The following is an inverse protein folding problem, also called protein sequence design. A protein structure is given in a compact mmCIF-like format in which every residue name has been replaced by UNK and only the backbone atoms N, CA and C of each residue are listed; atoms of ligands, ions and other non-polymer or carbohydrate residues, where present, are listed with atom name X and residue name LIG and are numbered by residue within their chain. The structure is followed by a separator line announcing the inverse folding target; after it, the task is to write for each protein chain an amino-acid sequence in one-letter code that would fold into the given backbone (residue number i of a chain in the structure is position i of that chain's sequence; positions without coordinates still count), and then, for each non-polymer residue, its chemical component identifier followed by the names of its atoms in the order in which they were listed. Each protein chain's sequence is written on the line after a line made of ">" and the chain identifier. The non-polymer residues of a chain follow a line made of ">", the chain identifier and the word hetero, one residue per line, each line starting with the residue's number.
data_IF_028621100529
#
_entry.id   IF_028621100529
#
_cell.length_a   1.000
_cell.length_b   1.000
_cell.length_c   1.000
_cell.angle_alpha   90.00
_cell.angle_beta   90.00
_cell.angle_gamma   90.00
#
_symmetry.space_group_name_H-M   'P 1'
#
loop_
_entity.id
_entity.type
_entity.pdbx_description
1 polymer ?
#
# COMPACT_ATOMS: atom_id res chain seq x y z
N UNK A 1 -1.13 -4.04 -1.61
CA UNK A 1 -0.49 -4.20 -3.03
C UNK A 1 0.79 -4.32 -1.66
N UNK A 2 1.78 -5.06 -2.29
CA UNK A 2 2.84 -5.20 -1.47
C UNK A 2 4.31 -5.43 -2.37
N UNK A 3 4.90 -4.49 -2.15
CA UNK A 3 6.60 -4.64 -2.78
C UNK A 3 7.56 -4.86 -1.96
N UNK A 4 8.75 -5.25 -2.05
CA UNK A 4 10.16 -5.53 -1.52
C UNK A 4 10.56 -4.59 -2.33
N UNK A 5 11.41 -3.28 -2.00
CA UNK A 5 12.40 -2.62 -3.00
C UNK A 5 13.67 -2.77 -2.52
N UNK A 6 14.66 -2.24 -2.60
CA UNK A 6 16.34 -2.85 -2.47
C UNK A 6 16.77 -1.83 -1.37
N UNK A 7 15.97 -0.54 -1.89
CA UNK A 7 16.53 0.42 -0.93
C UNK A 7 15.33 1.54 -0.75
N UNK A 8 15.38 2.22 0.46
CA UNK A 8 14.58 3.13 0.88
C UNK A 8 14.65 4.91 0.19
N UNK A 9 15.76 4.47 -0.71
CA UNK A 9 15.86 5.91 -1.75
C UNK A 9 14.53 6.06 -2.35
N UNK A 10 13.97 7.61 -2.42
CA UNK A 10 12.66 8.18 -3.15
C UNK A 10 12.83 7.86 -4.34
N UNK A 11 13.72 8.20 -4.76
CA UNK A 11 13.36 7.22 -6.59
C UNK A 11 13.01 5.66 -6.65
N UNK A 12 13.76 5.08 -5.98
CA UNK A 12 13.00 3.32 -5.51
C UNK A 12 12.21 3.39 -5.19
N UNK A 13 12.02 4.19 -4.44
CA UNK A 13 10.52 3.96 -4.25
C UNK A 13 8.80 4.64 -4.65
N UNK A 14 9.48 5.87 -5.23
CA UNK A 14 8.46 6.24 -6.23
C UNK A 14 8.18 5.41 -7.56
N UNK A 15 9.37 5.00 -8.18
CA UNK A 15 9.19 4.27 -9.38
C UNK A 15 8.07 2.94 -8.93
N UNK A 16 8.68 2.31 -7.44
CA UNK A 16 8.13 1.84 -7.17
C UNK A 16 6.53 1.72 -7.08
N UNK A 17 6.12 2.66 -6.63
CA UNK A 17 5.05 3.39 -6.28
C UNK A 17 4.06 3.12 -7.63
N UNK A 18 4.51 3.61 -8.62
CA UNK A 18 4.10 3.96 -9.83
C UNK A 18 3.63 2.55 -10.64
N UNK A 19 4.90 2.01 -10.55
CA UNK A 19 4.92 0.17 -11.08
C UNK A 19 3.06 -0.33 -10.62
N UNK A 20 3.47 -0.15 -9.19
CA UNK A 20 2.13 -1.21 -8.54
C UNK A 20 0.78 0.00 -8.58
N UNK A 21 0.50 0.90 -8.72
CA UNK A 21 -0.67 1.24 -8.96
C UNK A 21 -0.98 1.61 -10.17
N UNK A 22 0.09 1.69 -11.13
CA UNK A 22 -0.23 2.05 -12.81
C UNK A 22 -1.47 1.16 -13.08
N UNK A 23 -1.40 0.31 -12.97
CA UNK A 23 -2.64 -0.91 -13.38
C UNK A 23 -4.12 -0.51 -12.78
N UNK A 24 -3.94 0.05 -11.37
CA UNK A 24 -5.23 0.92 -10.97
C UNK A 24 -5.09 1.86 -10.88
N UNK A 25 -4.82 2.60 -11.90
CA UNK A 25 -4.80 4.25 -11.88
C UNK A 25 -6.21 5.06 -11.63
N UNK A 26 -7.08 4.35 -12.66
CA UNK A 26 -8.27 4.97 -12.83
C UNK A 26 -9.22 4.47 -11.27
N UNK A 27 -8.78 3.85 -10.45
CA UNK A 27 -9.36 3.25 -8.93
C UNK A 27 -8.24 4.34 -7.99
N UNK A 28 -7.53 4.67 -8.05
CA UNK A 28 -6.60 5.56 -7.24
C UNK A 28 -6.83 7.07 -7.62
N UNK A 29 -7.78 7.29 -6.58
CA UNK A 29 -7.89 8.66 -6.44
C UNK A 29 -7.25 9.89 -5.78
N UNK A 30 -7.02 9.36 -4.51
CA UNK A 30 -5.26 9.99 -3.56
C UNK A 30 -4.60 9.17 -2.99
N UNK A 31 -3.95 10.00 -2.91
CA UNK A 31 -2.35 9.17 -2.02
C UNK A 31 -2.05 9.51 -0.93
N UNK A 32 -2.18 9.11 0.45
CA UNK A 32 -1.71 9.70 1.68
C UNK A 32 -1.02 8.88 2.55
N UNK A 33 0.69 9.65 2.11
CA UNK A 33 1.53 9.28 3.29
C UNK A 33 2.02 9.97 4.28
N UNK A 34 3.26 9.52 5.24
CA UNK A 34 4.25 10.32 6.25
C UNK A 34 4.35 11.46 5.91
N UNK A 35 5.50 11.85 6.08
CA UNK A 35 6.35 12.68 6.05
C UNK A 35 7.83 12.25 5.99
N UNK A 36 7.76 10.91 5.42
CA UNK A 36 8.90 10.09 5.38
C UNK A 36 9.96 10.37 4.44
N UNK A 37 11.43 10.66 4.35
CA UNK A 37 12.01 11.22 2.87
C UNK A 37 12.02 10.41 1.92
N UNK A 38 11.58 8.98 2.20
CA UNK A 38 11.19 8.11 1.14
C UNK A 38 10.14 8.38 0.04
N UNK A 39 9.41 9.43 0.62
CA UNK A 39 8.27 10.03 -0.05
C UNK A 39 8.67 11.45 -0.77
N UNK A 40 10.07 12.28 -0.53
CA UNK A 40 10.37 13.39 -1.21
C UNK A 40 9.85 13.62 -3.00
N UNK A 41 9.86 12.78 -3.33
CA UNK A 41 9.96 12.30 -4.79
C UNK A 41 8.45 12.31 -4.98
N UNK A 42 7.22 12.56 -4.39
CA UNK A 42 5.51 12.93 -4.51
C UNK A 42 4.76 13.11 -5.49
N UNK A 43 5.62 14.46 -6.45
CA UNK A 43 5.07 15.36 -7.61
C UNK A 43 5.38 14.31 -8.20
N UNK A 44 6.17 13.78 -8.78
CA UNK A 44 6.67 12.71 -9.81
C UNK A 44 5.30 11.85 -9.88
N UNK A 45 5.26 11.09 -8.51
CA UNK A 45 3.99 9.91 -8.30
C UNK A 45 2.71 10.42 -8.77
N UNK A 46 2.61 11.72 -8.42
CA UNK A 46 1.31 12.65 -8.36
C UNK A 46 1.08 12.98 -10.14
N UNK A 47 1.88 13.38 -10.77
CA UNK A 47 2.12 13.44 -12.09
C UNK A 47 1.85 11.83 -12.83
N UNK A 48 2.58 10.86 -12.79
CA UNK A 48 2.86 9.92 -13.30
C UNK A 48 1.27 9.31 -13.35
N UNK A 49 0.55 9.00 -12.10
CA UNK A 49 -0.81 8.73 -11.54
C UNK A 49 -1.34 9.26 -12.10
N UNK A 50 -1.50 10.72 -12.40
CA UNK A 50 -2.30 11.85 -12.17
C UNK A 50 -3.50 11.74 -11.24
N UNK A 51 -3.40 11.54 -9.96
CA UNK A 51 -3.29 11.46 -8.73
C UNK A 51 -2.69 12.55 -7.56
N UNK A 52 -3.91 13.13 -7.03
CA UNK A 52 -3.98 13.85 -5.88
C UNK A 52 -2.81 12.78 -4.66
N UNK A 53 -1.70 13.62 -4.36
CA UNK A 53 -0.80 13.22 -3.22
C UNK A 53 -0.98 14.25 -1.84
N UNK A 54 -1.36 13.73 -0.80
CA UNK A 54 -1.32 14.40 0.67
C UNK A 54 -0.36 14.01 1.59
N UNK A 55 0.33 14.82 2.47
CA UNK A 55 0.67 14.07 3.56
C UNK A 55 -0.21 14.36 5.40
N UNK A 56 0.19 13.30 5.48
CA UNK A 56 -0.61 13.23 7.74
C UNK A 56 0.05 14.63 7.99
N UNK A 57 -0.30 15.19 8.66
CA UNK A 57 0.21 16.42 9.79
C UNK A 57 1.17 16.14 10.39
N UNK A 58 2.15 16.40 10.96
CA UNK A 58 3.08 16.39 11.80
C UNK A 58 2.75 16.05 12.91
N UNK A 59 3.06 14.82 13.66
CA UNK A 59 2.72 14.19 15.33
C UNK A 59 1.37 13.84 14.71
N UNK A 60 0.61 13.73 14.07
CA UNK A 60 -0.55 13.56 14.05
C UNK A 60 -0.87 11.65 13.39
N UNK A 61 -0.12 11.06 14.04
CA UNK A 61 0.16 9.69 13.94
C UNK A 61 -1.32 8.73 13.98
N UNK A 62 -2.46 9.51 14.14
CA UNK A 62 -3.65 9.03 14.38
C UNK A 62 -4.09 8.56 13.03
N UNK A 63 -3.98 10.12 12.20
CA UNK A 63 -4.48 10.12 10.70
C UNK A 63 -4.17 8.72 9.79
N UNK A 64 -2.77 7.85 10.39
CA UNK A 64 -2.53 6.90 9.66
C UNK A 64 -2.86 5.25 10.36
N UNK A 65 -3.60 5.47 10.93
CA UNK A 65 -4.19 3.96 11.86
C UNK A 65 -4.18 3.48 11.28
N UNK A 66 -4.79 2.94 10.02
CA UNK A 66 -4.77 1.97 9.43
C UNK A 66 -3.83 1.27 9.02
N UNK A 67 -2.56 2.64 8.42
CA UNK A 67 -0.97 1.92 8.20
C UNK A 67 -0.31 1.07 9.16
N UNK A 68 -0.31 1.99 10.76
CA UNK A 68 0.58 1.34 11.64
C UNK A 68 -0.14 -0.04 11.63
N UNK A 69 -1.58 -0.40 11.61
CA UNK A 69 -1.95 -1.57 11.71
C UNK A 69 -1.94 -2.91 10.79
N UNK A 70 -1.39 -2.27 9.38
CA UNK A 70 -1.52 -3.18 8.40
C UNK A 70 0.33 -3.87 8.12
N UNK A 71 0.93 -2.24 8.66
CA UNK A 71 2.56 -2.75 9.42
C UNK A 71 2.42 -4.01 10.20
N UNK A 72 1.86 -3.98 11.58
CA UNK A 72 1.87 -4.71 12.62
C UNK A 72 1.41 -6.30 11.71
N UNK A 73 0.64 -6.40 11.11
CA UNK A 73 -0.01 -7.67 10.60
C UNK A 73 1.29 -8.22 9.63
N UNK A 74 2.14 -7.62 8.56
CA UNK A 74 3.12 -7.99 7.98
C UNK A 74 3.95 -8.25 8.59
N UNK A 75 4.30 -7.16 9.77
CA UNK A 75 5.49 -8.19 11.01
C UNK A 75 4.95 -9.50 11.62
N UNK A 76 3.71 -10.28 11.42
CA UNK A 76 3.51 -11.39 12.06
C UNK A 76 4.27 -12.13 11.35
N UNK A 77 4.77 -11.87 9.65
CA UNK A 77 5.38 -12.64 8.95
C UNK A 77 6.61 -12.18 8.59
N UNK A 78 6.98 -10.95 8.78
CA UNK A 78 8.61 -10.68 8.89
C UNK A 78 8.64 -10.22 9.77
N UNK A 79 9.57 -10.80 11.00
CA UNK A 79 9.71 -9.57 12.03
C UNK A 79 10.51 -8.77 12.34
N UNK A 80 10.96 -8.60 13.30
CA UNK A 80 11.68 -7.33 13.53
C UNK A 80 13.19 -7.92 13.33
N UNK A 81 13.95 -6.84 12.54
CA UNK A 81 15.29 -7.74 11.82
C UNK A 81 15.21 -8.43 11.02
N UNK A 82 14.20 -8.94 10.58
CA UNK A 82 14.44 -9.40 9.07
C UNK A 82 15.19 -9.02 7.97
N UNK A 83 16.07 -9.58 7.68
CA UNK A 83 16.63 -8.93 6.27
C UNK A 83 15.81 -9.09 4.72
N UNK A 84 15.19 -8.12 4.62
CA UNK A 84 14.63 -8.09 3.68
C UNK A 84 15.20 -8.72 1.91
N UNK A 85 16.83 -8.22 2.20
CA UNK A 85 17.24 -8.82 1.07
C UNK A 85 17.06 -10.33 0.62
N UNK A 86 16.77 -11.37 1.49
CA UNK A 86 16.73 -12.63 1.80
C UNK A 86 15.07 -12.33 1.50
N UNK A 87 14.24 -11.57 0.94
CA UNK A 87 13.07 -12.67 1.19
C UNK A 87 12.46 -12.18 -0.08
N UNK A 88 12.33 -13.44 -0.55
CA UNK A 88 11.72 -13.86 -2.14
C UNK A 88 10.32 -13.03 -2.03
N UNK A 89 10.20 -12.62 -3.86
CA UNK A 89 9.14 -12.02 -4.25
C UNK A 89 7.85 -13.03 -3.82
N UNK A 90 8.21 -14.54 -3.99
CA UNK A 90 6.94 -15.57 -3.71
C UNK A 90 6.56 -15.48 -2.67
N UNK A 91 7.40 -15.30 -1.22
CA UNK A 91 6.99 -15.02 0.35
C UNK A 91 6.19 -13.93 0.02
N UNK A 92 6.32 -12.54 -0.37
CA UNK A 92 5.81 -11.17 -0.50
C UNK A 92 4.04 -11.46 -0.96
N UNK A 93 4.21 -12.40 -1.94
CA UNK A 93 2.93 -12.65 -2.76
C UNK A 93 2.26 -13.14 -1.87
N UNK A 94 2.97 -14.43 -1.19
CA UNK A 94 1.92 -14.78 -0.37
C UNK A 94 1.22 -14.59 0.90
N UNK A 95 2.10 -13.18 1.07
CA UNK A 95 1.90 -12.58 2.69
C UNK A 95 0.90 -11.73 1.90
N UNK A 96 0.99 -10.89 0.83
CA UNK A 96 -0.22 -9.97 0.64
C UNK A 96 -1.26 -11.16 0.25
N UNK A 97 -1.82 -11.98 -0.07
CA UNK A 97 -2.73 -12.67 -0.72
C UNK A 97 -3.37 -13.67 0.52
N UNK A 98 -2.48 -13.61 2.03
CA UNK A 98 -3.25 -13.73 3.29
C UNK A 98 -3.31 -13.02 3.43
N UNK A 99 -3.20 -11.57 3.69
CA UNK A 99 -3.71 -9.98 4.37
C UNK A 99 -5.05 -9.93 3.66
N UNK A 100 -4.86 -9.69 1.87
CA UNK A 100 -6.15 -9.76 1.22
C UNK A 100 -7.45 -10.45 1.44
N UNK A 101 -6.96 -11.74 1.76
CA UNK A 101 -7.68 -13.18 2.04
C UNK A 101 -8.61 -12.80 3.39
N UNK A 102 -7.79 -12.17 4.37
CA UNK A 102 -8.52 -12.78 6.00
C UNK A 102 -9.32 -11.67 6.20
N UNK A 103 -10.46 -12.06 6.86
CA UNK A 103 -11.72 -11.59 6.91
C UNK A 103 -11.75 -10.24 7.75
N UNK A 104 -12.29 -9.37 8.02
CA UNK A 104 -12.23 -8.10 8.90
C UNK A 104 -13.40 -7.90 9.46
N UNK A 105 -13.37 -7.78 11.00
CA UNK A 105 -14.65 -7.36 11.53
C UNK A 105 -15.08 -5.75 11.31
N UNK A 106 -14.47 -5.27 10.68
CA UNK A 106 -14.62 -3.33 10.13
C UNK A 106 -15.61 -4.00 8.63
N UNK A 107 -15.50 -4.40 7.83
CA UNK A 107 -15.93 -5.01 7.05
C UNK A 107 -17.23 -5.89 6.64
N UNK A 108 -17.55 -5.93 8.02
CA UNK A 108 -18.68 -7.07 8.58
C UNK A 108 -18.32 -8.88 7.91
N UNK A 109 -16.89 -8.89 8.17
CA UNK A 109 -16.37 -10.30 8.13
C UNK A 109 -16.12 -10.49 6.67
N UNK A 110 -16.22 -9.95 5.71
CA UNK A 110 -15.58 -9.23 4.28
C UNK A 110 -14.33 -9.38 4.42
N UNK A 111 -13.69 -9.98 3.19
CA UNK A 111 -11.84 -10.21 3.34
C UNK A 111 -11.87 -8.34 2.31
N UNK A 112 -10.35 -7.93 2.16
CA UNK A 112 -10.62 -6.43 1.77
C UNK A 112 -10.54 -6.73 0.32
N UNK A 113 -10.18 -8.09 -0.61
CA UNK A 113 -10.53 -8.46 -1.55
C UNK A 113 -11.85 -7.90 -2.20
N UNK A 114 -12.91 -9.30 -1.43
CA UNK A 114 -14.30 -9.58 -1.74
C UNK A 114 -14.43 -7.48 -1.85
N UNK A 115 -14.25 -7.50 -0.69
CA UNK A 115 -14.64 -5.69 -1.09
C UNK A 115 -13.95 -4.64 -2.16
N UNK A 116 -13.21 -4.95 -2.40
CA UNK A 116 -12.29 -3.95 -3.50
C UNK A 116 -12.72 -4.68 -4.79
N UNK A 117 -13.02 -6.01 -5.18
CA UNK A 117 -13.64 -6.46 -6.57
C UNK A 117 -15.16 -6.01 -6.56
N UNK A 118 -15.73 -6.05 -5.75
CA UNK A 118 -17.33 -5.84 -5.77
C UNK A 118 -17.63 -4.41 -6.04
N UNK A 119 -16.32 -3.60 -5.38
CA UNK A 119 -16.42 -2.11 -5.67
C UNK A 119 -15.68 -1.69 -7.13
N UNK A 120 -15.32 -2.30 -7.94
CA UNK A 120 -14.78 -2.03 -9.15
C UNK A 120 -15.97 -2.51 -9.89
N UNK A 121 -16.65 -4.06 -9.68
CA UNK A 121 -17.42 -4.11 -10.51
C UNK A 121 -18.79 -3.70 -10.59
N UNK A 122 -18.87 -2.50 -9.53
CA UNK A 122 -20.02 -1.61 -9.29
C UNK A 122 -19.36 -0.69 -10.58
N UNK A 123 -18.57 -0.29 -10.27
CA UNK A 123 -18.02 0.89 -11.08
C UNK A 123 -18.02 0.69 -12.36
N UNK A 124 -18.02 -0.53 -12.96
CA UNK A 124 -17.53 -0.69 -14.31
C UNK A 124 -19.12 -1.13 -15.07
N UNK A 125 -20.15 -1.38 -14.21
CA UNK A 125 -21.31 -1.83 -14.58
C UNK A 125 -22.17 -0.47 -14.53
N UNK A 126 -22.07 0.97 -13.77
CA UNK A 126 -22.51 2.05 -13.69
C UNK A 126 -22.13 2.93 -15.03
#
# INVERSE_FOLDING_TARGET
>A
LIKNVPSKHSAIVSQATIDMLLPIKALTHTITSDNGKEFAYHEQVSEALNTDFYFANPYHSWERGLNEHTNGLIRQYLPKKTDFTKVEDGKIRFIQDRLNNRPRKVLGFKTPAEVFYATIFKKLSA
#
